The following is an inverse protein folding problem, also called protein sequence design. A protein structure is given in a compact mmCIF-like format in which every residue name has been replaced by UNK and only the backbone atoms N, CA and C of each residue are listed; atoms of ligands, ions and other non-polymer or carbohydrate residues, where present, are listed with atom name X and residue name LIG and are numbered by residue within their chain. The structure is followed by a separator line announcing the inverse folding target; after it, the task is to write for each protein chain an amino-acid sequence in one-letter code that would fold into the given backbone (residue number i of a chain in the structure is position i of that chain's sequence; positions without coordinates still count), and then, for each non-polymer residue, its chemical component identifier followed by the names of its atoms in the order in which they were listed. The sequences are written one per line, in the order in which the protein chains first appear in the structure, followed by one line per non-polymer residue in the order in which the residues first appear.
data_IF_419713349212
#
_entry.id   IF_419713349212
#
_cell.length_a   1.000
_cell.length_b   1.000
_cell.length_c   1.000
_cell.angle_alpha   90.00
_cell.angle_beta   90.00
_cell.angle_gamma   90.00
#
_symmetry.space_group_name_H-M   'P 1'
#
loop_
_entity.id
_entity.type
_entity.pdbx_description
1 polymer ?
#
# COMPACT_ATOMS: atom_id res chain seq x y z
N UNK A 1 -38.00 67.55 53.38
CA UNK A 1 -36.99 67.79 54.66
C UNK A 1 -36.63 65.90 54.25
N UNK A 2 -35.31 65.89 53.57
CA UNK A 2 -34.48 64.77 53.62
C UNK A 2 -34.85 63.42 52.32
N UNK A 3 -33.79 63.53 51.82
CA UNK A 3 -33.62 62.13 50.85
C UNK A 3 -32.85 61.66 51.62
N UNK A 4 -33.14 60.04 50.72
CA UNK A 4 -32.14 58.75 51.11
C UNK A 4 -32.03 58.15 49.48
N UNK A 5 -31.21 58.56 49.17
CA UNK A 5 -30.36 57.89 48.08
C UNK A 5 -30.22 56.54 48.66
N UNK A 6 -30.99 55.42 47.82
CA UNK A 6 -30.57 53.81 48.00
C UNK A 6 -29.72 53.62 46.65
N UNK A 7 -28.37 52.76 46.98
CA UNK A 7 -27.80 52.96 45.77
C UNK A 7 -27.79 51.16 45.34
N UNK A 8 -27.96 51.19 43.76
CA UNK A 8 -28.43 49.78 43.74
C UNK A 8 -26.86 49.50 43.02
N UNK A 9 -26.17 48.64 43.92
CA UNK A 9 -24.89 48.05 43.01
C UNK A 9 -25.39 47.24 42.16
N UNK A 10 -25.27 47.08 40.94
CA UNK A 10 -25.32 46.08 39.96
C UNK A 10 -23.60 45.33 39.79
N UNK A 11 -23.84 43.93 40.28
CA UNK A 11 -22.29 43.21 39.56
C UNK A 11 -22.78 42.46 38.94
N UNK A 12 -21.74 43.13 37.91
CA UNK A 12 -21.45 42.11 36.37
C UNK A 12 -20.49 40.93 36.70
N UNK A 13 -21.52 39.99 36.23
CA UNK A 13 -20.71 38.71 36.59
C UNK A 13 -19.81 38.32 34.59
N UNK A 14 -18.55 38.74 35.00
CA UNK A 14 -18.18 38.20 33.44
C UNK A 14 -18.42 36.72 33.65
N UNK A 15 -19.10 35.65 32.80
CA UNK A 15 -18.37 34.66 32.31
C UNK A 15 -17.74 34.64 31.24
N UNK A 16 -16.62 34.16 31.48
CA UNK A 16 -15.62 33.88 30.26
C UNK A 16 -16.17 32.55 29.91
N UNK A 17 -16.18 32.73 28.97
CA UNK A 17 -16.43 31.36 28.21
C UNK A 17 -14.95 31.03 27.74
N UNK A 18 -14.67 30.10 28.32
CA UNK A 18 -12.97 29.60 27.51
C UNK A 18 -13.78 28.30 26.64
N UNK A 19 -13.46 29.07 25.62
CA UNK A 19 -13.59 28.36 24.10
C UNK A 19 -12.99 27.55 24.36
N UNK A 20 -12.03 26.60 24.73
CA UNK A 20 -11.39 25.35 24.38
C UNK A 20 -11.68 24.68 22.79
N UNK A 21 -10.85 25.46 21.97
CA UNK A 21 -10.70 25.03 20.65
C UNK A 21 -9.88 24.46 20.78
N UNK A 22 -10.44 22.35 20.43
CA UNK A 22 -9.16 21.59 20.51
C UNK A 22 -9.48 21.72 18.86
N UNK A 23 -8.73 22.34 18.24
CA UNK A 23 -7.50 21.95 17.37
C UNK A 23 -7.19 20.90 16.94
N UNK A 24 -7.75 19.98 16.12
CA UNK A 24 -6.80 18.69 15.58
C UNK A 24 -5.42 19.37 15.56
N UNK A 25 -4.36 19.27 16.40
CA UNK A 25 -3.62 20.16 15.75
C UNK A 25 -2.95 18.65 14.88
N UNK A 26 -2.94 18.58 13.38
CA UNK A 26 -2.53 17.90 12.33
C UNK A 26 -0.43 18.69 12.65
N UNK A 27 -0.04 16.64 12.99
CA UNK A 27 1.38 16.87 13.30
C UNK A 27 2.22 17.45 12.32
N UNK A 28 3.55 18.57 13.15
CA UNK A 28 4.12 19.56 11.57
C UNK A 28 4.65 18.27 10.79
N UNK A 29 4.46 18.64 9.59
CA UNK A 29 5.55 17.63 8.18
C UNK A 29 6.87 17.61 8.58
N UNK A 30 7.58 18.15 9.23
CA UNK A 30 9.29 18.45 10.34
C UNK A 30 9.39 18.27 11.74
N UNK A 31 10.31 18.25 12.14
CA UNK A 31 10.53 18.12 13.43
C UNK A 31 9.63 16.16 14.25
N UNK A 32 9.82 16.44 15.79
CA UNK A 32 9.36 15.34 16.15
C UNK A 32 8.30 14.24 15.78
N UNK A 33 8.51 13.22 15.21
CA UNK A 33 7.13 12.21 14.94
C UNK A 33 6.98 11.84 16.13
N UNK A 34 5.20 12.15 16.83
CA UNK A 34 4.56 11.60 17.91
C UNK A 34 3.67 10.89 17.36
N UNK A 35 4.00 9.04 18.20
CA UNK A 35 2.57 8.39 17.62
C UNK A 35 2.20 7.89 19.00
N UNK A 36 0.78 7.83 19.47
CA UNK A 36 0.54 6.92 20.50
C UNK A 36 0.82 5.51 20.49
N UNK A 37 0.99 4.73 19.42
CA UNK A 37 1.62 3.58 19.63
C UNK A 37 2.00 3.09 17.69
N UNK A 38 2.65 1.92 18.29
CA UNK A 38 3.28 0.97 16.98
C UNK A 38 3.68 -0.55 17.84
N UNK A 39 3.62 -1.37 16.39
CA UNK A 39 4.11 -2.61 16.48
C UNK A 39 3.74 -3.61 15.22
N UNK A 40 3.79 -4.75 15.81
CA UNK A 40 3.55 -5.85 14.63
C UNK A 40 2.37 -7.06 14.93
N UNK A 41 2.23 -7.56 13.70
CA UNK A 41 1.40 -8.71 14.20
C UNK A 41 1.38 -9.52 12.59
N UNK A 42 0.77 -10.81 12.57
CA UNK A 42 0.40 -11.39 11.68
C UNK A 42 -0.96 -11.54 11.22
N UNK A 43 -1.27 -11.98 9.71
CA UNK A 43 -2.46 -12.10 9.84
C UNK A 43 -2.86 -13.04 8.28
N UNK A 44 -4.25 -14.03 8.69
CA UNK A 44 -3.80 -15.27 7.33
C UNK A 44 -2.80 -15.98 8.40
N UNK A 45 -2.17 -17.34 7.47
CA UNK A 45 -1.66 -18.12 7.86
C UNK A 45 -2.15 -19.66 7.79
N UNK A 46 -1.83 -20.78 7.95
CA UNK A 46 -2.10 -22.22 8.13
C UNK A 46 -1.05 -22.85 8.77
N UNK A 47 -1.41 -23.63 9.59
CA UNK A 47 -0.61 -24.65 10.33
C UNK A 47 -0.42 -26.17 9.31
N UNK A 48 0.88 -26.47 8.88
CA UNK A 48 1.43 -27.35 7.63
C UNK A 48 1.75 -28.74 8.40
N UNK A 49 1.25 -29.69 8.34
CA UNK A 49 2.20 -31.16 8.60
C UNK A 49 3.59 -31.04 8.01
N UNK A 50 4.87 -31.71 7.63
CA UNK A 50 5.95 -31.73 6.47
C UNK A 50 6.83 -32.57 7.05
N UNK A 51 7.12 -33.33 6.23
CA UNK A 51 9.02 -34.36 6.80
C UNK A 51 9.78 -33.98 6.10
N UNK A 52 9.80 -32.76 5.62
CA UNK A 52 11.12 -32.03 4.87
C UNK A 52 11.18 -31.28 5.39
N UNK A 53 11.35 -30.21 6.66
CA UNK A 53 11.54 -29.27 7.18
C UNK A 53 13.26 -28.66 7.10
N UNK A 54 14.09 -29.92 7.27
CA UNK A 54 15.33 -29.94 7.37
C UNK A 54 16.35 -30.87 6.67
N UNK A 55 17.26 -30.40 6.24
CA UNK A 55 18.22 -31.63 5.52
C UNK A 55 19.66 -31.62 5.80
N UNK A 56 19.17 -30.92 6.89
CA UNK A 56 20.53 -31.20 7.56
C UNK A 56 20.08 -31.81 9.12
N UNK A 57 21.29 -32.76 9.60
CA UNK A 57 21.09 -33.81 10.33
C UNK A 57 20.97 -33.71 11.44
N UNK A 58 21.33 -32.29 12.13
CA UNK A 58 21.10 -32.31 13.32
C UNK A 58 19.68 -31.42 13.77
N UNK A 59 18.86 -31.62 12.47
CA UNK A 59 17.98 -30.86 13.02
C UNK A 59 16.67 -31.66 12.85
N UNK A 60 15.50 -31.75 13.40
CA UNK A 60 14.46 -32.26 13.06
C UNK A 60 13.98 -32.17 11.63
N UNK A 61 13.75 -33.39 10.76
CA UNK A 61 13.16 -33.12 9.23
C UNK A 61 11.78 -32.96 9.11
N UNK A 62 11.11 -33.49 10.46
CA UNK A 62 8.89 -33.55 10.65
C UNK A 62 8.85 -32.86 11.56
N UNK A 63 7.54 -32.23 11.33
CA UNK A 63 7.08 -31.35 12.51
C UNK A 63 5.81 -30.82 11.69
N UNK A 64 5.25 -29.80 12.70
CA UNK A 64 4.15 -28.32 12.30
C UNK A 64 4.93 -27.60 12.24
N UNK A 65 4.66 -26.70 11.25
CA UNK A 65 5.19 -25.13 11.16
C UNK A 65 3.84 -24.27 10.19
N UNK A 66 3.92 -22.95 10.83
CA UNK A 66 3.26 -21.88 10.20
C UNK A 66 3.60 -21.55 8.71
N UNK A 67 2.67 -21.35 7.91
CA UNK A 67 3.07 -21.03 6.61
C UNK A 67 1.68 -20.01 5.88
N UNK A 68 2.12 -19.32 4.58
CA UNK A 68 0.98 -18.55 4.30
C UNK A 68 0.83 -16.91 4.95
N UNK A 69 1.20 -16.87 6.28
CA UNK A 69 0.77 -15.96 6.83
C UNK A 69 2.03 -14.48 6.51
N UNK A 70 0.75 -13.16 6.66
CA UNK A 70 1.14 -12.28 6.00
C UNK A 70 1.72 -11.04 7.30
N UNK A 71 2.90 -10.89 7.38
CA UNK A 71 3.13 -9.38 8.40
C UNK A 71 2.59 -8.25 8.25
N UNK A 72 2.36 -7.36 9.17
CA UNK A 72 1.76 -6.24 9.67
C UNK A 72 2.46 -5.49 10.46
N UNK A 73 2.97 -4.38 10.18
CA UNK A 73 3.82 -3.40 10.91
C UNK A 73 2.90 -1.87 10.92
N UNK A 74 2.76 -1.74 12.15
CA UNK A 74 1.92 -0.56 11.80
C UNK A 74 2.27 0.51 13.15
N UNK A 75 1.86 1.63 12.49
CA UNK A 75 1.83 3.59 13.73
C UNK A 75 0.56 3.43 13.69
N UNK A 76 0.50 4.50 14.82
CA UNK A 76 -1.19 5.00 15.19
C UNK A 76 -0.85 6.24 15.72
N UNK A 77 -1.02 7.59 14.71
CA UNK A 77 -0.70 8.96 15.36
C UNK A 77 -1.46 9.06 16.60
N UNK A 78 -0.78 10.12 17.39
CA UNK A 78 -1.77 10.68 18.62
C UNK A 78 -3.02 11.36 17.81
N UNK A 79 -4.02 11.35 18.81
CA UNK A 79 -5.29 11.64 18.18
C UNK A 79 -5.99 11.57 16.85
N UNK A 80 -5.36 10.26 16.37
CA UNK A 80 -5.87 9.79 15.21
C UNK A 80 -7.44 9.81 14.59
N UNK A 81 -8.00 10.38 14.31
CA UNK A 81 -9.29 10.77 13.80
C UNK A 81 -9.56 10.31 12.91
N UNK A 82 -8.44 10.02 11.32
CA UNK A 82 -8.90 9.44 10.15
C UNK A 82 -8.88 7.94 9.88
N UNK A 83 -9.00 7.81 8.56
CA UNK A 83 -9.36 6.48 8.42
C UNK A 83 -8.32 5.41 8.30
N UNK A 84 -7.78 4.16 8.78
CA UNK A 84 -6.24 3.72 8.58
C UNK A 84 -6.08 3.60 7.01
N UNK A 85 -4.84 3.94 6.94
CA UNK A 85 -4.56 3.30 5.46
C UNK A 85 -3.54 2.06 5.26
N UNK A 86 -3.59 1.47 4.39
CA UNK A 86 -2.84 -0.44 4.36
C UNK A 86 -2.20 -0.25 2.85
N UNK A 87 -0.62 -0.04 3.29
CA UNK A 87 0.09 0.42 1.92
C UNK A 87 0.34 -1.36 1.42
N UNK A 88 0.75 -1.57 0.36
CA UNK A 88 0.71 -2.74 -0.45
C UNK A 88 1.54 -2.85 -0.91
N UNK A 89 2.84 -3.26 -1.46
CA UNK A 89 3.94 -3.32 -2.20
C UNK A 89 3.92 -4.16 -3.35
N UNK A 90 4.78 -3.85 -4.60
CA UNK A 90 4.26 -4.56 -5.46
C UNK A 90 5.68 -5.46 -5.53
N UNK A 91 5.66 -6.00 -7.05
CA UNK A 91 6.59 -7.05 -7.63
C UNK A 91 8.00 -6.90 -6.91
N UNK A 92 8.66 -7.77 -6.23
CA UNK A 92 10.19 -8.30 -6.48
C UNK A 92 10.84 -6.67 -5.24
N UNK A 93 9.65 -6.30 -4.51
CA UNK A 93 9.63 -5.60 -3.26
C UNK A 93 9.01 -6.02 -2.14
N UNK A 94 9.39 -5.42 -0.97
CA UNK A 94 9.04 -5.43 0.50
C UNK A 94 7.95 -4.15 1.00
N UNK A 95 7.65 -4.08 2.27
CA UNK A 95 6.64 -2.66 2.83
C UNK A 95 8.16 -1.56 3.22
N UNK A 96 9.20 -1.74 2.67
CA UNK A 96 10.42 -1.07 2.91
C UNK A 96 10.06 -0.12 1.23
N UNK A 97 9.32 -0.34 0.42
CA UNK A 97 8.55 0.47 -0.51
C UNK A 97 8.41 1.67 -0.19
N UNK A 98 7.65 2.03 0.79
CA UNK A 98 6.49 2.96 1.56
C UNK A 98 7.51 4.09 2.55
N UNK A 99 8.32 3.27 3.05
CA UNK A 99 9.43 3.83 4.31
C UNK A 99 10.51 4.60 3.49
N UNK A 100 11.57 5.01 4.21
CA UNK A 100 12.41 5.92 3.82
C UNK A 100 13.01 5.86 2.33
N UNK A 101 13.01 6.28 1.06
CA UNK A 101 13.30 6.42 -0.05
C UNK A 101 14.52 6.44 -0.63
N UNK A 102 14.82 5.97 -1.36
CA UNK A 102 16.25 5.58 -1.53
C UNK A 102 17.30 6.61 -1.55
N UNK A 103 17.07 7.83 -1.53
CA UNK A 103 17.48 9.08 -0.74
C UNK A 103 17.31 9.90 0.02
N UNK A 104 16.71 9.05 1.10
CA UNK A 104 16.99 9.46 2.37
C UNK A 104 15.77 10.17 2.72
N UNK A 105 14.68 10.63 2.17
CA UNK A 105 13.85 11.27 2.17
C UNK A 105 12.67 10.63 3.02
N UNK A 106 11.90 11.40 3.81
CA UNK A 106 10.45 10.58 4.44
C UNK A 106 9.29 9.75 3.33
N UNK A 107 9.46 8.73 3.87
CA UNK A 107 8.54 7.82 3.22
C UNK A 107 6.56 7.82 3.13
N UNK A 108 5.91 7.23 2.36
CA UNK A 108 5.06 7.87 2.47
C UNK A 108 3.88 7.19 3.78
N UNK A 109 4.61 6.37 4.58
CA UNK A 109 4.30 6.01 5.97
C UNK A 109 4.72 6.45 6.89
N UNK A 110 5.45 7.32 6.66
CA UNK A 110 5.40 8.63 7.76
C UNK A 110 4.83 9.82 7.14
N UNK A 111 4.50 10.06 6.18
CA UNK A 111 4.05 10.83 5.63
C UNK A 111 2.40 11.20 5.91
N UNK A 112 1.71 9.91 5.38
CA UNK A 112 0.67 9.35 6.12
C UNK A 112 0.16 9.77 7.55
N UNK A 113 1.06 9.43 8.33
CA UNK A 113 0.68 8.81 9.58
C UNK A 113 0.98 10.82 10.54
N UNK A 114 1.83 11.76 9.57
CA UNK A 114 2.19 12.76 10.13
C UNK A 114 1.01 13.82 9.84
N UNK A 115 0.19 13.16 8.48
CA UNK A 115 -1.20 13.96 8.16
C UNK A 115 -2.10 13.12 9.22
N UNK A 116 -1.96 11.81 9.84
CA UNK A 116 -3.04 12.05 10.75
C UNK A 116 -3.77 10.31 10.74
N UNK A 117 -3.03 9.75 9.86
CA UNK A 117 -3.98 8.46 9.31
C UNK A 117 -2.99 7.35 10.16
N UNK A 118 -3.77 5.90 10.89
CA UNK A 118 -3.10 4.96 11.23
C UNK A 118 -2.22 4.88 10.05
N UNK A 119 -1.24 4.06 9.90
CA UNK A 119 -0.40 3.08 8.83
C UNK A 119 -0.44 2.07 9.25
N UNK A 120 -0.74 1.01 8.37
CA UNK A 120 -0.28 -0.63 8.17
C UNK A 120 0.53 -0.77 7.03
N UNK A 121 1.51 -1.30 7.11
CA UNK A 121 2.77 -1.42 6.21
C UNK A 121 2.71 -3.12 5.85
N UNK A 122 2.71 -3.69 5.05
CA UNK A 122 2.25 -4.80 5.30
C UNK A 122 3.76 -5.40 4.03
N UNK A 123 4.20 -7.36 4.82
CA UNK A 123 4.64 -7.86 3.62
C UNK A 123 4.28 -9.00 3.06
N UNK A 124 3.83 -9.11 1.82
CA UNK A 124 2.89 -9.50 1.31
C UNK A 124 3.82 -11.59 1.66
N UNK A 125 2.55 -12.02 1.33
CA UNK A 125 3.04 -13.95 1.85
C UNK A 125 3.82 -14.21 1.06
N UNK A 126 4.78 -14.71 1.37
CA UNK A 126 6.51 -15.01 1.13
C UNK A 126 7.66 -13.76 0.89
N UNK A 127 7.41 -12.60 1.16
CA UNK A 127 8.02 -11.59 0.87
C UNK A 127 8.51 -11.09 2.26
N UNK A 128 9.37 -10.29 2.10
CA UNK A 128 9.81 -9.72 3.62
C UNK A 128 9.78 -10.68 4.94
N UNK A 129 9.53 -9.75 5.66
CA UNK A 129 8.93 -10.60 6.95
C UNK A 129 7.66 -11.64 6.70
N UNK A 130 7.07 -11.61 5.96
CA UNK A 130 6.30 -12.94 5.67
C UNK A 130 7.01 -14.16 5.29
N UNK A 131 7.82 -14.90 6.31
CA UNK A 131 8.71 -16.56 5.67
C UNK A 131 7.54 -17.48 4.71
N UNK A 132 8.17 -17.83 3.99
CA UNK A 132 8.00 -18.46 2.86
C UNK A 132 8.22 -20.23 3.58
N UNK A 133 7.17 -20.90 2.68
CA UNK A 133 7.51 -22.61 3.38
C UNK A 133 9.20 -22.99 2.50
N UNK A 134 10.05 -23.50 3.20
CA UNK A 134 11.36 -23.77 3.13
C UNK A 134 10.82 -25.59 3.02
N UNK A 135 9.92 -26.34 3.16
CA UNK A 135 9.34 -27.41 3.22
C UNK A 135 9.86 -27.86 0.96
N UNK A 136 8.97 -27.17 0.52
CA UNK A 136 9.09 -27.29 -1.09
C UNK A 136 10.16 -27.58 -1.54
N UNK A 137 11.48 -26.43 -1.17
CA UNK A 137 12.77 -26.61 -1.67
C UNK A 137 13.71 -27.81 -1.33
N UNK A 138 13.00 -28.24 0.45
CA UNK A 138 14.24 -29.34 0.59
C UNK A 138 13.25 -30.73 0.46
N UNK A 139 11.88 -30.55 0.02
CA UNK A 139 11.41 -31.63 -0.94
C UNK A 139 12.03 -32.49 -1.89
N UNK A 140 12.35 -31.48 -2.32
CA UNK A 140 13.19 -31.92 -4.01
C UNK A 140 14.70 -31.90 -3.43
N UNK A 141 15.32 -31.56 -2.57
CA UNK A 141 17.02 -31.36 -1.95
C UNK A 141 16.99 -33.23 -2.35
N UNK A 142 15.95 -33.83 -1.24
CA UNK A 142 15.59 -35.28 -0.44
C UNK A 142 15.44 -36.26 -1.91
N UNK A 143 14.98 -35.63 -3.07
CA UNK A 143 14.86 -36.49 -4.06
C UNK A 143 13.35 -36.98 -3.99
N UNK A 144 12.65 -36.26 -2.83
CA UNK A 144 10.72 -36.65 -2.86
C UNK A 144 10.30 -35.89 -3.85
N UNK A 145 10.47 -34.79 -4.30
CA UNK A 145 9.64 -33.57 -5.93
C UNK A 145 11.21 -33.13 -6.87
N UNK A 146 10.54 -33.86 -7.78
CA UNK A 146 11.62 -34.12 -9.15
C UNK A 146 11.44 -32.44 -9.00
N UNK A 147 13.03 -31.52 -9.68
CA UNK A 147 13.05 -30.31 -9.15
C UNK A 147 12.42 -29.60 -10.34
N UNK A 148 12.36 -30.07 -11.33
CA UNK A 148 11.42 -29.54 -12.17
C UNK A 148 10.17 -28.90 -11.34
N UNK A 149 9.55 -29.47 -11.14
CA UNK A 149 8.12 -29.16 -10.20
C UNK A 149 8.55 -28.00 -8.81
N UNK A 150 10.06 -27.45 -8.69
CA UNK A 150 9.95 -26.56 -8.04
C UNK A 150 9.63 -25.39 -8.37
N UNK A 151 8.43 -24.45 -7.77
CA UNK A 151 7.72 -23.50 -8.54
C UNK A 151 9.26 -22.23 -8.78
N UNK A 152 8.71 -21.45 -9.56
CA UNK A 152 9.10 -20.60 -10.47
C UNK A 152 9.69 -19.12 -9.56
N UNK A 153 10.85 -18.90 -9.38
CA UNK A 153 11.33 -17.57 -8.73
C UNK A 153 11.83 -16.62 -9.52
N UNK A 154 11.24 -15.29 -9.74
CA UNK A 154 11.63 -14.17 -10.47
C UNK A 154 12.84 -13.23 -9.62
N UNK A 155 13.98 -13.08 -10.03
CA UNK A 155 14.90 -11.54 -9.60
C UNK A 155 14.67 -10.47 -10.50
N UNK A 156 14.18 -9.59 -10.57
CA UNK A 156 14.48 -8.49 -11.80
C UNK A 156 16.14 -7.96 -11.69
N UNK A 157 16.80 -8.34 -12.65
CA UNK A 157 17.94 -7.56 -13.51
C UNK A 157 17.75 -5.95 -13.31
N UNK A 158 19.10 -5.10 -12.81
CA UNK A 158 18.73 -3.37 -13.17
C UNK A 158 18.34 -3.49 -14.41
N UNK A 159 18.57 -3.53 -15.40
CA UNK A 159 18.47 -3.57 -17.17
C UNK A 159 17.21 -4.46 -17.43
N UNK A 160 16.11 -4.98 -16.65
CA UNK A 160 15.03 -5.17 -16.71
C UNK A 160 14.37 -5.04 -15.83
N UNK A 161 14.65 -4.42 -14.52
CA UNK A 161 14.00 -3.53 -13.71
C UNK A 161 13.72 -2.11 -13.91
N UNK A 162 14.74 -1.62 -15.41
CA UNK A 162 14.78 -0.05 -15.86
C UNK A 162 13.37 0.04 -16.57
N UNK A 163 12.93 -0.83 -17.62
CA UNK A 163 11.64 -1.14 -18.23
C UNK A 163 10.55 -1.23 -17.51
N UNK A 164 10.40 -1.82 -16.44
CA UNK A 164 9.67 -2.19 -15.21
C UNK A 164 8.99 -1.08 -14.85
N UNK A 165 10.41 -0.45 -13.83
CA UNK A 165 9.89 1.21 -13.55
C UNK A 165 9.75 2.07 -14.11
N UNK A 166 10.19 2.12 -15.44
CA UNK A 166 9.71 3.18 -16.44
C UNK A 166 10.75 4.31 -16.86
N UNK A 167 12.12 3.82 -15.63
CA UNK A 167 13.47 5.14 -15.63
C UNK A 167 13.42 5.58 -17.41
N UNK A 168 12.82 4.47 -18.00
CA UNK A 168 13.63 5.22 -19.23
C UNK A 168 13.05 4.06 -20.63
N UNK A 169 13.47 4.16 -21.65
CA UNK A 169 12.81 3.16 -22.78
C UNK A 169 13.55 1.85 -22.80
N UNK A 170 14.90 2.12 -22.69
CA UNK A 170 15.76 0.53 -22.06
C UNK A 170 17.17 1.28 -21.63
N UNK A 171 17.56 0.49 -20.98
CA UNK A 171 18.55 0.78 -20.21
C UNK A 171 19.78 1.08 -20.93
N UNK A 172 20.80 2.11 -20.12
CA UNK A 172 20.27 3.68 -19.07
C UNK A 172 19.90 4.63 -19.61
N UNK A 173 19.32 4.38 -20.40
CA UNK A 173 18.28 5.89 -21.47
C UNK A 173 17.04 5.96 -20.46
N UNK A 174 17.11 7.85 -20.40
CA UNK A 174 16.15 8.11 -19.53
C UNK A 174 14.80 8.42 -20.10
N UNK A 175 13.78 8.60 -19.48
CA UNK A 175 12.83 9.64 -20.26
C UNK A 175 13.20 10.82 -20.05
N UNK A 176 12.42 11.96 -20.83
CA UNK A 176 12.96 13.83 -20.49
C UNK A 176 11.91 13.51 -19.04
N UNK A 177 12.90 14.55 -18.09
CA UNK A 177 12.15 14.85 -16.92
C UNK A 177 11.52 13.84 -16.21
N UNK A 178 12.17 12.69 -15.89
CA UNK A 178 11.88 11.56 -14.98
C UNK A 178 12.52 11.88 -13.42
N UNK A 179 11.82 11.74 -12.57
CA UNK A 179 11.69 12.52 -11.33
C UNK A 179 12.02 11.56 -10.27
N UNK A 180 12.41 10.39 -10.74
CA UNK A 180 13.48 8.83 -9.92
C UNK A 180 14.54 9.77 -9.23
N UNK A 181 14.95 9.62 -8.57
CA UNK A 181 16.22 9.89 -7.71
C UNK A 181 17.73 9.16 -8.11
N UNK A 182 18.27 9.28 -9.45
CA UNK A 182 19.07 8.55 -9.89
C UNK A 182 20.18 8.49 -9.33
N UNK A 183 20.77 9.65 -8.92
CA UNK A 183 21.67 9.14 -7.96
C UNK A 183 21.97 8.11 -6.34
N UNK A 184 20.35 7.59 -6.24
CA UNK A 184 20.29 6.70 -5.22
C UNK A 184 19.92 5.29 -5.87
N UNK A 185 20.17 5.14 -7.18
CA UNK A 185 19.55 3.66 -7.63
C UNK A 185 20.08 2.98 -7.08
N UNK A 186 21.60 3.15 -6.52
CA UNK A 186 22.18 1.85 -6.08
C UNK A 186 21.91 1.60 -5.11
N UNK A 187 21.04 2.49 -3.64
CA UNK A 187 20.16 1.94 -2.48
C UNK A 187 18.72 1.29 -3.14
N UNK A 188 18.48 2.10 -4.14
CA UNK A 188 17.17 1.19 -4.67
C UNK A 188 17.15 -0.19 -5.27
N UNK A 189 18.24 -0.67 -5.64
CA UNK A 189 18.77 -2.21 -6.20
C UNK A 189 18.73 -2.91 -5.14
N UNK A 190 18.92 -2.25 -3.81
CA UNK A 190 18.91 -3.39 -2.27
C UNK A 190 18.21 -3.69 -2.31
N UNK A 191 16.84 -2.50 -2.47
CA UNK A 191 15.18 -3.41 -1.80
C UNK A 191 14.77 -4.06 -1.97
N UNK A 192 15.45 -4.84 -3.13
CA UNK A 192 14.46 -5.94 -4.67
C UNK A 192 15.06 -7.25 -3.74
N UNK A 193 13.94 -7.94 -4.11
CA UNK A 193 13.89 -9.02 -3.86
C UNK A 193 13.00 -10.61 -4.18
N UNK A 194 13.67 -11.22 -4.45
CA UNK A 194 12.96 -12.23 -5.43
C UNK A 194 11.62 -12.53 -5.31
N UNK A 195 10.61 -12.57 -5.95
CA UNK A 195 9.65 -12.49 -6.67
C UNK A 195 8.91 -14.23 -6.21
N UNK A 196 7.71 -14.10 -5.31
CA UNK A 196 7.52 -15.75 -5.19
C UNK A 196 5.70 -15.94 -5.77
N UNK A 197 5.36 -14.32 -6.46
CA UNK A 197 4.00 -14.44 -6.53
C UNK A 197 3.73 -16.21 -8.07
N UNK A 198 4.23 -16.25 -8.44
CA UNK A 198 4.13 -17.35 -8.98
C UNK A 198 4.23 -18.54 -8.66
N UNK A 199 4.38 -18.79 -7.75
CA UNK A 199 4.58 -19.71 -6.59
C UNK A 199 3.55 -20.34 -5.40
N UNK A 200 3.27 -19.05 -5.47
CA UNK A 200 1.99 -19.34 -4.26
C UNK A 200 1.08 -19.80 -4.44
N UNK A 201 -0.09 -20.39 -3.88
CA UNK A 201 -0.81 -21.26 -4.12
C UNK A 201 -2.23 -20.19 -4.84
N UNK A 202 -3.16 -21.05 -5.94
CA UNK A 202 -4.05 -20.60 -6.08
C UNK A 202 -5.31 -20.67 -5.38
N UNK A 203 -6.34 -19.77 -5.01
CA UNK A 203 -6.09 -18.09 -4.86
C UNK A 203 -5.09 -17.61 -3.76
N UNK A 204 -4.16 -16.83 -4.66
CA UNK A 204 -3.34 -16.35 -3.80
C UNK A 204 -3.55 -16.07 -1.79
N UNK A 205 -2.45 -16.45 -1.26
CA UNK A 205 -2.96 -16.42 0.22
C UNK A 205 -2.92 -15.05 1.08
N UNK A 206 -2.16 -14.11 0.09
CA UNK A 206 -2.13 -12.53 0.27
C UNK A 206 -3.51 -12.10 0.13
N UNK A 207 -4.55 -12.28 -0.57
CA UNK A 207 -5.65 -12.07 -0.85
C UNK A 207 -7.15 -12.07 0.62
N UNK A 208 -6.77 -13.09 0.82
CA UNK A 208 -7.76 -13.61 2.69
C UNK A 208 -7.29 -12.72 3.31
N UNK A 209 -5.60 -12.95 3.52
CA UNK A 209 -4.93 -12.46 4.24
C UNK A 209 -5.37 -10.77 4.43
N UNK A 210 -5.49 -10.07 3.61
CA UNK A 210 -5.84 -8.72 2.98
C UNK A 210 -7.68 -8.33 3.74
N UNK A 211 -7.90 -8.97 3.29
CA UNK A 211 -9.57 -9.42 3.99
C UNK A 211 -9.52 -9.28 5.24
N UNK A 212 -8.82 -10.26 6.06
CA UNK A 212 -9.10 -10.27 7.24
C UNK A 212 -8.39 -9.45 7.86
N UNK A 213 -7.15 -8.22 7.18
CA UNK A 213 -6.60 -7.10 8.09
C UNK A 213 -7.75 -6.07 7.61
N UNK A 214 -8.38 -5.65 6.95
CA UNK A 214 -9.43 -5.16 6.24
C UNK A 214 -10.41 -4.80 7.45
N UNK A 215 -11.28 -5.98 7.91
CA UNK A 215 -12.29 -6.39 8.53
C UNK A 215 -11.58 -5.85 10.21
N UNK A 216 -10.46 -6.48 10.28
CA UNK A 216 -9.73 -5.90 11.88
C UNK A 216 -9.80 -4.20 11.86
N UNK A 217 -9.34 -3.65 10.91
CA UNK A 217 -9.13 -2.36 10.67
C UNK A 217 -10.30 -1.11 10.69
N UNK A 218 -11.70 -2.08 10.17
CA UNK A 218 -12.99 -1.66 10.35
C UNK A 218 -12.94 -0.13 9.43
N UNK A 219 -12.74 -0.43 8.54
CA UNK A 219 -12.64 0.78 7.19
C UNK A 219 -11.40 1.44 6.91
N UNK A 220 -10.51 0.82 6.27
CA UNK A 220 -8.80 1.03 5.99
C UNK A 220 -9.12 1.51 4.19
N UNK A 221 -8.48 2.07 4.19
CA UNK A 221 -7.77 2.35 2.68
C UNK A 221 -7.07 1.88 2.13
N UNK A 222 -7.36 0.59 1.51
CA UNK A 222 -6.05 -0.64 0.44
C UNK A 222 -5.51 0.19 -0.19
N UNK A 223 -4.66 0.69 -0.05
CA UNK A 223 -3.53 1.31 -1.34
C UNK A 223 -2.25 0.63 -1.57
N UNK A 224 -2.47 0.16 -3.05
CA UNK A 224 -1.55 -1.15 -3.66
C UNK A 224 -0.81 -0.40 -4.72
N UNK A 225 0.08 -1.14 -5.08
CA UNK A 225 1.35 -0.99 -6.18
C UNK A 225 1.41 -2.08 -7.09
N UNK A 226 1.46 -1.82 -8.12
CA UNK A 226 1.99 -2.58 -9.44
C UNK A 226 1.16 -3.83 -9.36
N UNK A 227 2.13 -5.19 -9.12
CA UNK A 227 1.99 -6.61 -9.05
C UNK A 227 0.21 -6.35 -7.76
N UNK A 228 0.60 -6.07 -6.71
CA UNK A 228 -0.28 -5.99 -5.84
C UNK A 228 -1.80 -5.11 -6.46
N UNK A 229 -1.67 -3.98 -7.67
CA UNK A 229 -2.86 -3.23 -7.48
C UNK A 229 -4.12 -4.16 -8.12
N UNK A 230 -4.13 -5.48 -8.52
CA UNK A 230 -5.37 -6.28 -8.34
C UNK A 230 -6.07 -6.46 -7.23
N UNK A 231 -5.32 -6.53 -6.17
CA UNK A 231 -5.58 -7.42 -4.83
C UNK A 231 -6.49 -6.86 -4.00
N UNK A 232 -6.97 -5.73 -4.02
CA UNK A 232 -7.47 -4.76 -3.03
C UNK A 232 -8.67 -4.97 -3.44
N UNK A 233 -8.96 -5.40 -5.43
CA UNK A 233 -10.32 -5.49 -6.55
C UNK A 233 -11.03 -7.09 -5.72
N UNK A 234 -9.64 -7.95 -5.76
CA UNK A 234 -9.55 -9.31 -5.08
C UNK A 234 -10.29 -9.40 -3.78
N UNK A 235 -9.67 -8.58 -2.84
CA UNK A 235 -10.20 -8.33 -1.51
C UNK A 235 -11.91 -7.86 -1.65
N UNK A 236 -12.16 -6.85 -2.01
CA UNK A 236 -13.81 -6.27 -2.47
C UNK A 236 -14.18 -7.64 -3.10
N UNK A 237 -14.05 -8.38 -4.12
CA UNK A 237 -14.59 -9.58 -4.80
C UNK A 237 -15.18 -10.69 -3.37
N UNK A 238 -13.95 -10.71 -2.86
CA UNK A 238 -14.21 -11.88 -1.88
C UNK A 238 -15.33 -11.18 -0.67
N UNK A 239 -14.80 -10.20 -0.12
CA UNK A 239 -15.70 -9.32 1.19
C UNK A 239 -15.58 -7.83 1.17
N UNK A 240 -16.10 -7.20 0.79
CA UNK A 240 -16.06 -5.65 0.50
C UNK A 240 -15.88 -4.72 2.34
N UNK A 241 -16.28 -6.06 3.75
CA UNK A 241 -15.93 -5.28 4.64
C UNK A 241 -15.27 -4.72 5.22
N UNK A 242 -14.94 -3.65 5.72
CA UNK A 242 -13.81 -2.84 6.19
C UNK A 242 -12.90 -2.72 5.39
N UNK A 243 -13.41 -2.36 4.24
CA UNK A 243 -12.85 -1.90 2.47
C UNK A 243 -13.54 -0.04 3.04
N UNK A 244 -12.84 0.75 2.87
CA UNK A 244 -13.34 2.32 2.61
C UNK A 244 -13.34 2.75 1.56
N UNK A 245 -12.38 2.91 0.73
CA UNK A 245 -11.46 2.52 -0.30
C UNK A 245 -10.74 2.29 -1.08
N UNK A 246 -10.37 2.02 -2.37
CA UNK A 246 -9.46 1.53 -2.96
C UNK A 246 -8.49 2.11 -3.39
N UNK A 247 -7.64 2.38 -4.09
CA UNK A 247 -6.36 3.26 -3.83
C UNK A 247 -5.17 2.19 -4.91
N UNK A 248 -5.34 1.88 -5.61
CA UNK A 248 -4.62 1.05 -7.23
C UNK A 248 -3.45 1.71 -8.08
N UNK A 249 -2.41 1.89 -7.34
CA UNK A 249 -1.19 2.85 -7.66
C UNK A 249 -0.44 1.72 -8.87
N UNK A 250 -0.58 2.17 -10.30
CA UNK A 250 0.36 1.34 -11.20
C UNK A 250 -0.15 0.21 -11.41
N UNK A 251 -1.24 -0.41 -11.21
CA UNK A 251 -1.69 -1.77 -11.07
C UNK A 251 -1.25 -2.50 -12.45
N UNK A 252 -0.71 -3.75 -11.82
CA UNK A 252 -0.27 -4.58 -12.55
C UNK A 252 -1.55 -5.15 -13.77
N UNK A 253 -2.78 -5.28 -13.21
CA UNK A 253 -3.75 -5.47 -13.77
C UNK A 253 -5.20 -4.94 -12.85
N UNK A 254 -6.44 -4.73 -13.51
CA UNK A 254 -7.41 -4.45 -13.06
C UNK A 254 -8.84 -5.19 -13.33
N UNK A 255 -9.94 -5.62 -12.91
CA UNK A 255 -10.71 -6.23 -12.95
C UNK A 255 -11.32 -6.43 -14.32
N UNK A 256 -11.82 -7.42 -15.24
CA UNK A 256 -12.36 -7.52 -16.52
C UNK A 256 -13.80 -6.76 -16.28
N UNK A 257 -13.98 -5.93 -17.52
CA UNK A 257 -15.16 -4.83 -17.76
C UNK A 257 -16.52 -5.93 -18.18
N UNK A 258 -16.47 -7.16 -18.39
CA UNK A 258 -16.95 -7.99 -18.84
C UNK A 258 -17.71 -8.70 -17.36
N UNK A 259 -16.90 -8.90 -16.29
CA UNK A 259 -16.90 -9.67 -15.29
C UNK A 259 -18.46 -9.27 -14.02
N UNK A 260 -18.13 -9.88 -12.99
CA UNK A 260 -19.37 -9.27 -11.88
C UNK A 260 -18.65 -7.52 -11.48
N UNK A 261 -19.23 -6.94 -11.40
CA UNK A 261 -18.96 -5.46 -11.08
C UNK A 261 -19.50 -5.15 -9.62
N UNK A 262 -20.43 -5.71 -9.26
CA UNK A 262 -21.17 -5.37 -7.85
C UNK A 262 -20.00 -5.15 -7.04
N UNK A 263 -18.96 -6.03 -6.37
CA UNK A 263 -17.94 -5.43 -5.32
C UNK A 263 -17.76 -3.88 -5.41
N UNK A 264 -17.68 -3.58 -6.52
CA UNK A 264 -16.71 -2.38 -6.98
C UNK A 264 -17.79 -0.66 -6.73
N UNK A 265 -19.10 -1.26 -6.52
CA UNK A 265 -20.17 0.16 -6.59
C UNK A 265 -20.29 0.64 -5.60
N UNK A 266 -19.67 0.14 -4.11
CA UNK A 266 -20.34 0.98 -3.12
C UNK A 266 -19.01 1.36 -2.33
N UNK A 267 -17.98 1.40 -3.27
CA UNK A 267 -16.86 2.62 -2.56
C UNK A 267 -16.28 3.15 -3.49
N UNK A 268 -15.26 4.74 -3.34
CA UNK A 268 -14.74 4.87 -4.40
C UNK A 268 -13.27 4.33 -4.79
N UNK A 269 -13.18 4.45 -5.76
CA UNK A 269 -11.76 3.76 -6.38
C UNK A 269 -10.72 4.78 -6.97
N UNK A 270 -10.17 4.24 -7.01
CA UNK A 270 -8.87 5.01 -7.53
C UNK A 270 -7.83 4.62 -8.05
N UNK A 271 -7.39 4.61 -9.52
CA UNK A 271 -6.32 4.30 -10.45
C UNK A 271 -5.52 4.91 -10.63
N UNK A 272 -4.25 5.16 -10.19
CA UNK A 272 -3.38 6.29 -10.53
C UNK A 272 -2.15 5.73 -11.25
N UNK A 273 -1.42 6.69 -12.39
CA UNK A 273 -0.62 6.02 -12.97
C UNK A 273 0.29 7.60 -12.94
N UNK A 274 1.72 7.05 -12.96
CA UNK A 274 2.46 8.01 -13.28
C UNK A 274 2.63 8.42 -14.92
N UNK A 275 4.02 8.83 -15.34
CA UNK A 275 3.96 8.95 -17.26
C UNK A 275 4.33 8.32 -17.81
N UNK A 276 4.98 8.48 -18.93
CA UNK A 276 5.31 7.51 -20.13
C UNK A 276 4.51 6.00 -20.19
N UNK A 277 3.66 6.17 -19.76
CA UNK A 277 2.70 4.78 -19.68
C UNK A 277 2.89 4.41 -21.06
N UNK A 278 1.73 5.12 -21.89
CA UNK A 278 2.03 5.00 -23.11
C UNK A 278 2.81 4.79 -24.24
N UNK A 279 3.84 4.97 -23.82
CA UNK A 279 5.75 4.33 -24.66
C UNK A 279 6.19 3.12 -23.95
N UNK A 280 5.28 2.48 -22.86
CA UNK A 280 5.96 1.03 -22.45
C UNK A 280 4.54 -0.30 -23.16
N UNK A 281 5.27 -0.75 -23.83
CA UNK A 281 4.53 -2.07 -24.59
C UNK A 281 3.95 -2.83 -23.06
N UNK A 282 4.74 -3.03 -21.80
CA UNK A 282 4.40 -3.55 -20.69
C UNK A 282 2.52 -2.97 -19.83
N UNK A 283 3.02 -1.30 -20.31
CA UNK A 283 2.10 -1.03 -19.56
C UNK A 283 1.05 -0.28 -20.18
N UNK A 284 0.91 -0.17 -21.18
CA UNK A 284 -0.10 0.50 -21.73
C UNK A 284 -1.04 -0.73 -22.30
N UNK A 285 -1.08 -1.48 -21.99
CA UNK A 285 -2.12 -2.64 -22.39
C UNK A 285 -2.89 -2.61 -21.00
N UNK A 286 -2.10 -2.16 -20.00
CA UNK A 286 -2.85 -2.58 -18.57
C UNK A 286 -3.75 -0.81 -18.37
N UNK A 287 -3.15 -0.20 -18.71
CA UNK A 287 -3.96 1.05 -18.61
C UNK A 287 -4.89 1.10 -19.58
N UNK A 288 -5.05 0.86 -20.54
CA UNK A 288 -5.92 0.40 -21.51
C UNK A 288 -7.24 -0.33 -20.81
N UNK A 289 -6.96 -1.59 -20.03
CA UNK A 289 -7.64 -2.52 -19.34
C UNK A 289 -8.45 -1.97 -18.28
N UNK A 290 -8.06 -1.29 -17.84
CA UNK A 290 -8.08 -0.31 -16.12
C UNK A 290 -9.16 0.85 -16.61
N UNK A 291 -9.18 1.47 -17.44
CA UNK A 291 -9.61 2.58 -18.30
C UNK A 291 -11.01 1.93 -18.89
N UNK A 292 -10.97 0.36 -19.48
CA UNK A 292 -12.40 0.07 -20.20
C UNK A 292 -13.24 -0.55 -18.32
N UNK A 293 -12.37 -1.44 -17.32
CA UNK A 293 -12.86 -1.67 -16.29
C UNK A 293 -13.10 0.07 -15.50
N UNK A 294 -13.18 1.21 -15.33
CA UNK A 294 -13.21 2.21 -15.27
C UNK A 294 -14.70 2.43 -16.39
N UNK A 295 -14.91 2.71 -17.45
CA UNK A 295 -16.04 2.81 -17.80
C UNK A 295 -17.39 1.61 -17.82
N UNK A 296 -16.93 0.24 -17.58
CA UNK A 296 -18.01 -0.49 -17.45
C UNK A 296 -18.47 -0.05 -15.67
N UNK A 297 -17.82 0.41 -14.67
CA UNK A 297 -18.25 0.59 -13.13
C UNK A 297 -19.23 0.92 -13.22
N UNK A 298 -18.55 2.88 -13.59
CA UNK A 298 -19.30 3.50 -13.59
C UNK A 298 -20.47 3.80 -14.79
N UNK A 299 -20.54 3.29 -15.56
CA UNK A 299 -21.84 2.38 -16.26
C UNK A 299 -22.58 1.97 -15.42
N UNK A 300 -22.17 1.19 -14.36
CA UNK A 300 -23.23 0.34 -13.77
C UNK A 300 -23.30 1.10 -12.37
N UNK A 301 -22.64 2.57 -12.01
CA UNK A 301 -23.57 2.98 -10.56
C UNK A 301 -22.12 3.11 -9.84
N UNK A 302 -20.94 2.88 -10.37
CA UNK A 302 -19.77 2.94 -9.28
C UNK A 302 -19.23 3.93 -9.36
N UNK A 303 -17.96 4.38 -8.63
CA UNK A 303 -17.30 5.32 -8.30
C UNK A 303 -15.64 5.33 -8.74
N UNK A 304 -15.19 5.23 -9.71
CA UNK A 304 -13.98 4.58 -10.46
C UNK A 304 -13.80 5.94 -10.88
N UNK A 305 -12.30 6.17 -10.84
CA UNK A 305 -11.25 7.33 -11.46
C UNK A 305 -10.55 6.50 -11.67
N UNK A 306 -9.81 6.93 -13.09
CA UNK A 306 -8.48 6.46 -13.40
C UNK A 306 -7.74 8.12 -13.98
N UNK A 307 -6.54 7.75 -13.27
CA UNK A 307 -6.05 9.44 -13.66
C UNK A 307 -4.70 9.40 -13.63
N UNK A 308 -4.31 10.06 -14.69
CA UNK A 308 -2.70 9.92 -14.79
C UNK A 308 -2.64 11.53 -14.18
N UNK A 309 -1.04 11.56 -13.25
CA UNK A 309 -0.26 12.29 -12.32
C UNK A 309 0.06 13.56 -13.72
N UNK A 310 0.31 13.08 -14.86
CA UNK A 310 0.85 14.51 -15.67
C UNK A 310 -0.86 15.22 -15.74
N UNK A 311 -1.50 14.75 -16.14
CA UNK A 311 -2.77 15.63 -15.97
C UNK A 311 -3.20 16.61 -15.09
N UNK A 312 -2.94 15.86 -13.72
CA UNK A 312 -3.03 17.18 -12.76
C UNK A 312 -1.72 18.08 -12.29
N UNK A 313 -0.38 18.27 -13.16
CA UNK A 313 0.36 18.91 -12.96
C UNK A 313 1.87 18.21 -11.95
N UNK A 314 1.55 17.05 -12.31
CA UNK A 314 2.85 15.89 -11.55
C UNK A 314 3.36 15.27 -12.72
N UNK A 315 4.04 16.41 -13.77
CA UNK A 315 4.48 15.06 -14.46
C UNK A 315 6.25 14.72 -13.96
N UNK A 316 6.58 13.75 -14.93
CA UNK A 316 7.95 12.82 -15.16
C UNK A 316 7.47 11.76 -13.88
N UNK A 317 6.66 11.65 -13.63
CA UNK A 317 6.51 10.75 -12.57
C UNK A 317 6.94 9.20 -12.69
N UNK A 318 7.96 8.30 -12.32
CA UNK A 318 8.27 6.70 -12.94
C UNK A 318 6.88 6.12 -12.45
N UNK A 319 7.54 4.80 -12.53
CA UNK A 319 6.44 3.37 -11.89
C UNK A 319 6.56 3.84 -10.03
N UNK A 320 7.57 3.71 -9.81
CA UNK A 320 8.13 4.44 -8.24
C UNK A 320 7.12 5.83 -8.15
N UNK A 321 6.11 5.74 -7.59
CA UNK A 321 6.05 7.29 -7.71
C UNK A 321 5.97 7.74 -6.07
N UNK A 322 5.67 6.40 -5.15
CA UNK A 322 6.26 7.12 -4.22
C UNK A 322 7.65 7.33 -3.44
N UNK A 323 8.42 7.02 -4.28
CA UNK A 323 9.61 7.53 -4.63
C UNK A 323 10.74 8.51 -4.76
N UNK A 324 9.86 9.14 -5.99
CA UNK A 324 10.01 10.14 -6.89
C UNK A 324 10.34 11.51 -6.20
N UNK A 325 10.85 12.36 -6.82
CA UNK A 325 11.48 13.42 -6.36
C UNK A 325 10.38 14.19 -5.35
N UNK A 326 9.20 14.50 -6.68
CA UNK A 326 7.97 15.31 -6.27
C UNK A 326 6.86 14.07 -4.92
N UNK A 327 7.44 12.86 -4.40
CA UNK A 327 6.69 12.00 -3.80
C UNK A 327 5.74 12.72 -3.27
N UNK A 328 5.70 13.73 -2.08
CA UNK A 328 4.85 14.19 -1.26
C UNK A 328 3.95 15.10 -1.73
N UNK A 329 4.24 15.82 -3.06
CA UNK A 329 2.77 16.57 -3.47
C UNK A 329 2.34 15.39 -4.31
N UNK A 330 2.74 13.96 -4.83
CA UNK A 330 1.48 13.21 -4.92
C UNK A 330 0.98 12.73 -3.67
N UNK A 331 1.43 12.36 -2.80
CA UNK A 331 0.78 12.48 -1.07
C UNK A 331 -0.22 13.24 -0.86
N UNK A 332 0.26 14.37 -0.82
CA UNK A 332 -0.67 15.59 -0.74
C UNK A 332 -2.13 15.61 -1.78
N UNK A 333 -1.58 15.39 -3.03
CA UNK A 333 -2.73 15.05 -4.03
C UNK A 333 -3.80 13.61 -3.55
N UNK A 334 -2.94 12.86 -3.04
CA UNK A 334 -3.62 11.49 -2.66
C UNK A 334 -4.85 11.82 -1.22
N UNK A 335 -3.94 12.29 -0.37
CA UNK A 335 -4.86 12.83 0.92
C UNK A 335 -6.44 13.47 0.20
N UNK A 336 -5.61 14.87 -0.19
CA UNK A 336 -6.92 15.66 -0.66
C UNK A 336 -8.50 14.81 -1.91
N UNK A 337 -7.67 13.44 -2.23
CA UNK A 337 -8.66 12.73 -3.18
C UNK A 337 -9.24 11.75 -1.95
N UNK A 338 -8.72 11.36 -1.04
CA UNK A 338 -9.20 10.20 -0.02
C UNK A 338 -10.33 11.27 0.74
N UNK A 339 -9.83 12.63 1.32
CA UNK A 339 -10.66 13.91 2.15
C UNK A 339 -12.48 14.24 1.50
N UNK A 340 -12.18 13.90 -0.25
CA UNK A 340 -13.42 13.98 -0.85
C UNK A 340 -14.40 13.26 -0.95
N UNK A 341 -13.51 11.95 -0.93
CA UNK A 341 -14.32 10.40 -1.31
C UNK A 341 -14.27 9.90 0.05
N UNK A 342 -15.25 10.41 1.06
CA UNK A 342 -15.29 9.67 2.68
C UNK A 342 -16.45 8.49 2.43
#
# INVERSE_FOLDING_TARGET
MRNLCSRLSVVFSLFIAAVVLQGCAQQSMTGPLTIEKQGSFFVGGRNVQSDTLSVLPQYASAGTIAVDQMYVRYQVPVNAAKRPITLIHGCCLTGKTWETTPDGRMGWDEYFLRAGHPVYVVDQVWRGRSAGNVSVVNSARLGKTPVAQLPPVFSASQESAWAIFRFGPEYPKLFPGMQFPLDALPEFWKQMVPDWAQTLPVPNPTVPALSELAIKLDGTVLMSHSQSGIYPFQVAALNIKGIAAIVSIEPGACPSPTGDLKPYLKMPILVLWGDYVDQSSRWSPRLKLCREFEAAANKAGGKVQNVMLNDVGLPGASHMLMQDLHSHKIADWLLAWMARNK
#
